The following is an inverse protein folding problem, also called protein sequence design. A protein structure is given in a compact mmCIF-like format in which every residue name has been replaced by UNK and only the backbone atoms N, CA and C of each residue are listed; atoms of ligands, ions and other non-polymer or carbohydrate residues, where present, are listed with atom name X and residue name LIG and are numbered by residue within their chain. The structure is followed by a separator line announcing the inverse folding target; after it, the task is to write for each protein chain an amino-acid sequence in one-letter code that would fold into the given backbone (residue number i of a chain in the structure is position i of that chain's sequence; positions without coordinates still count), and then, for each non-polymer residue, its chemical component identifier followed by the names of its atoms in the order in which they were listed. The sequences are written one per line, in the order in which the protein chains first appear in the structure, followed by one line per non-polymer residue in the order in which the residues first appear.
data_IF_730551838328
#
_entry.id   IF_730551838328
#
_cell.length_a   1.000
_cell.length_b   1.000
_cell.length_c   1.000
_cell.angle_alpha   90.00
_cell.angle_beta   90.00
_cell.angle_gamma   90.00
#
_symmetry.space_group_name_H-M   'P 1'
#
loop_
_entity.id
_entity.type
_entity.pdbx_description
1 polymer ?
#
# COMPACT_ATOMS: atom_id res chain seq x y z
N UNK A 1 13.78 -4.05 10.00
CA UNK A 1 13.27 -2.69 10.29
C UNK A 1 12.56 -2.48 9.25
N UNK A 2 12.16 -0.90 9.83
CA UNK A 2 11.06 -0.13 8.74
C UNK A 2 11.72 0.88 8.69
N UNK A 3 11.45 1.91 7.10
CA UNK A 3 11.97 3.07 7.39
C UNK A 3 10.79 4.00 7.13
N UNK A 4 10.47 5.33 7.63
CA UNK A 4 9.66 5.50 7.38
C UNK A 4 9.70 6.91 6.11
N UNK A 5 8.85 7.06 5.51
CA UNK A 5 8.35 7.42 4.17
C UNK A 5 7.25 8.51 4.41
N UNK A 6 7.34 9.80 3.68
CA UNK A 6 6.99 10.95 3.66
C UNK A 6 6.40 10.49 2.00
N UNK A 7 4.95 10.96 1.77
CA UNK A 7 4.65 11.07 0.68
C UNK A 7 3.38 11.51 -0.06
N UNK A 8 3.32 12.21 -0.97
CA UNK A 8 1.87 13.14 -1.50
C UNK A 8 1.17 11.94 -2.31
N UNK A 9 -0.40 11.82 -1.99
CA UNK A 9 -1.40 11.01 -2.68
C UNK A 9 -2.26 11.60 -2.92
N UNK A 10 -3.37 11.43 -4.21
CA UNK A 10 -4.34 11.86 -3.94
C UNK A 10 -5.78 12.16 -2.95
N UNK A 11 -6.15 13.03 -2.64
CA UNK A 11 -6.93 12.72 -1.55
C UNK A 11 -8.47 11.09 -1.47
N UNK A 12 -8.63 11.42 -2.88
CA UNK A 12 -9.57 10.08 -2.80
C UNK A 12 -9.10 9.09 -3.06
N UNK A 13 -7.85 8.87 -3.05
CA UNK A 13 -7.13 7.49 -3.17
C UNK A 13 -7.16 7.46 -1.44
N UNK A 14 -7.07 8.26 -0.65
CA UNK A 14 -6.70 8.15 0.91
C UNK A 14 -8.22 7.58 1.60
N UNK A 15 -9.28 8.39 0.81
CA UNK A 15 -10.17 7.70 1.26
C UNK A 15 -10.81 6.74 1.20
N UNK A 16 -10.44 6.11 0.19
CA UNK A 16 -10.58 4.56 -0.62
C UNK A 16 -9.57 3.42 0.48
N UNK A 17 -8.41 3.91 0.58
CA UNK A 17 -7.61 3.41 1.77
C UNK A 17 -8.50 3.16 2.96
N UNK A 18 -8.77 4.26 3.24
CA UNK A 18 -8.81 4.30 4.93
C UNK A 18 -10.33 3.95 5.29
N UNK A 19 -11.14 3.35 3.85
CA UNK A 19 -12.92 2.94 3.30
C UNK A 19 -12.03 1.21 3.79
N UNK A 20 -11.09 0.88 2.98
CA UNK A 20 -10.61 -0.62 2.79
C UNK A 20 -10.24 -0.59 4.33
N UNK A 21 -9.71 0.14 4.75
CA UNK A 21 -9.23 -0.95 6.17
C UNK A 21 -9.98 -0.96 7.11
N UNK A 22 -11.59 -0.46 7.62
CA UNK A 22 -12.41 -0.84 8.29
C UNK A 22 -12.86 -2.15 8.54
N UNK A 23 -12.93 -2.53 6.76
CA UNK A 23 -13.01 -4.21 6.58
C UNK A 23 -11.96 -5.31 6.22
N UNK A 24 -10.92 -5.02 6.61
CA UNK A 24 -9.82 -5.67 6.37
C UNK A 24 -8.98 -5.79 6.93
N UNK A 25 -8.18 -6.66 6.80
CA UNK A 25 -7.07 -7.83 7.63
C UNK A 25 -5.77 -6.89 7.97
N UNK A 26 -5.49 -5.71 7.60
CA UNK A 26 -4.51 -4.73 7.35
C UNK A 26 -4.58 -3.70 8.72
N UNK A 27 -3.65 -3.63 9.97
CA UNK A 27 -3.28 -3.60 10.39
C UNK A 27 -3.72 -1.27 10.81
N UNK A 28 -3.15 -1.24 9.81
CA UNK A 28 -3.16 0.23 9.83
C UNK A 28 -2.71 0.80 8.15
N UNK A 29 -3.02 1.75 7.99
CA UNK A 29 -2.34 2.11 6.45
C UNK A 29 -0.74 1.85 5.97
N UNK A 30 -0.06 1.88 7.08
CA UNK A 30 1.58 1.75 6.16
C UNK A 30 1.42 -0.01 6.01
N UNK A 31 0.75 -0.68 6.99
CA UNK A 31 0.73 -2.31 6.32
C UNK A 31 0.15 -2.46 5.00
N UNK A 32 -1.08 -1.63 4.87
CA UNK A 32 -1.82 -1.72 3.38
C UNK A 32 -0.47 -1.32 2.30
N UNK A 33 -0.21 0.02 2.47
CA UNK A 33 0.59 0.97 1.52
C UNK A 33 1.84 -0.21 1.54
N UNK A 34 2.80 -1.31 2.15
CA UNK A 34 3.67 -1.71 2.03
C UNK A 34 3.16 -3.54 1.72
N UNK A 35 2.05 -3.43 1.88
CA UNK A 35 1.86 -4.81 1.27
C UNK A 35 1.45 -4.40 -0.04
N UNK A 36 0.88 -3.90 -0.58
CA UNK A 36 0.58 -3.14 -1.77
C UNK A 36 1.53 -2.81 -2.87
N UNK A 37 3.12 -2.37 -1.99
CA UNK A 37 4.11 -2.07 -2.70
C UNK A 37 4.96 -3.09 -3.32
N UNK A 38 5.05 -4.05 -2.25
CA UNK A 38 5.46 -5.40 -2.33
C UNK A 38 4.70 -6.22 -3.32
N UNK A 39 3.49 -6.16 -3.05
CA UNK A 39 2.89 -7.23 -4.43
C UNK A 39 3.24 -6.48 -5.91
N UNK A 40 2.95 -4.97 -5.83
CA UNK A 40 3.42 -4.55 -7.65
C UNK A 40 4.86 -4.73 -8.17
N UNK A 41 5.81 -4.44 -6.75
CA UNK A 41 6.82 -4.98 -6.94
C UNK A 41 7.33 -6.27 -7.45
N UNK A 42 6.91 -7.11 -6.72
CA UNK A 42 6.73 -8.78 -7.74
C UNK A 42 6.08 -9.39 -8.77
N UNK A 43 4.87 -8.39 -9.20
CA UNK A 43 3.96 -8.36 -10.28
C UNK A 43 5.09 -7.77 -11.81
N UNK A 44 5.47 -6.55 -11.27
CA UNK A 44 6.85 -5.94 -12.23
C UNK A 44 8.26 -6.40 -11.96
N UNK A 45 8.48 -7.83 -11.19
CA UNK A 45 9.86 -8.35 -11.81
C UNK A 45 9.59 -9.53 -12.35
N UNK A 46 7.80 -10.31 -12.30
CA UNK A 46 7.37 -11.43 -12.98
C UNK A 46 7.18 -10.94 -14.73
N UNK A 47 7.03 -9.65 -15.57
CA UNK A 47 6.89 -9.42 -16.03
C UNK A 47 8.09 -8.96 -17.19
N UNK A 48 9.35 -9.32 -16.86
CA UNK A 48 10.58 -8.81 -17.02
C UNK A 48 11.51 -9.76 -17.12
N UNK A 49 10.72 -10.86 -16.88
CA UNK A 49 11.66 -12.59 -17.09
C UNK A 49 10.73 -13.13 -18.15
#
# INVERSE_FOLDING_TARGET
MKVKVSISIKESTLKEVKKTLKNSVYRNKSHFIEFATEKLLKEGKNDRN
#
